data_IF_376929480939
#
_entry.id   IF_376929480939
#
_cell.length_a   1.000
_cell.length_b   1.000
_cell.length_c   1.000
_cell.angle_alpha   90.00
_cell.angle_beta   90.00
_cell.angle_gamma   90.00
#
_symmetry.space_group_name_H-M   'P 1'
#
loop_
_entity.id
_entity.type
_entity.pdbx_description
1 polymer ?
#
# COMPACT_ATOMS: atom_id res chain seq x y z
N UNK A 1 49.08 -21.21 9.83
CA UNK A 1 47.79 -20.42 9.39
C UNK A 1 47.67 -19.09 10.57
N UNK A 2 47.57 -18.31 10.37
CA UNK A 2 47.46 -17.00 10.92
C UNK A 2 46.02 -16.04 11.04
N UNK A 3 45.04 -16.60 11.92
CA UNK A 3 43.46 -15.79 11.79
C UNK A 3 44.00 -14.54 12.21
N UNK A 4 43.66 -13.60 10.62
CA UNK A 4 43.16 -12.52 10.76
C UNK A 4 41.84 -12.08 11.65
N UNK A 5 41.56 -11.42 12.79
CA UNK A 5 40.38 -10.98 13.37
C UNK A 5 40.07 -9.78 12.53
N UNK A 6 38.57 -9.84 12.12
CA UNK A 6 38.16 -8.85 11.34
C UNK A 6 37.40 -8.40 12.35
N UNK A 7 38.21 -6.97 12.68
CA UNK A 7 37.82 -5.52 13.82
C UNK A 7 36.36 -5.49 12.93
N UNK A 8 35.03 -5.13 13.87
CA UNK A 8 33.63 -5.18 13.34
C UNK A 8 33.55 -3.51 13.62
N UNK A 9 33.53 -2.42 12.74
CA UNK A 9 33.48 -1.21 12.45
C UNK A 9 32.19 -1.18 13.35
N UNK A 10 32.80 0.15 13.72
CA UNK A 10 31.13 1.02 14.87
C UNK A 10 30.39 1.21 14.01
N UNK A 11 29.05 1.18 14.25
CA UNK A 11 28.38 1.66 13.30
C UNK A 11 28.03 3.38 13.08
N UNK A 12 28.36 3.90 11.64
CA UNK A 12 28.41 4.93 11.89
C UNK A 12 27.15 6.35 12.78
N UNK A 13 27.57 6.83 13.17
CA UNK A 13 26.15 7.98 13.34
C UNK A 13 25.17 8.26 12.24
N UNK A 14 23.98 8.02 12.21
CA UNK A 14 23.21 8.54 12.08
C UNK A 14 23.21 9.96 10.98
N UNK A 15 23.17 9.45 9.61
CA UNK A 15 22.80 11.21 8.81
C UNK A 15 21.76 11.17 9.32
N UNK A 16 21.85 12.62 9.80
CA UNK A 16 20.55 13.83 9.79
C UNK A 16 20.36 14.62 8.53
N UNK A 17 19.43 14.40 7.56
CA UNK A 17 19.15 15.71 6.66
C UNK A 17 17.37 16.51 7.32
N UNK A 18 18.14 17.77 7.30
CA UNK A 18 17.00 18.51 7.90
C UNK A 18 16.21 18.95 6.57
N UNK A 19 15.29 18.75 6.17
CA UNK A 19 13.71 19.09 4.89
C UNK A 19 12.63 20.08 5.63
N UNK A 20 12.86 20.64 4.53
CA UNK A 20 11.63 22.15 4.63
C UNK A 20 10.18 20.76 4.69
N UNK A 21 8.85 21.70 5.43
CA UNK A 21 7.90 20.42 4.90
C UNK A 21 7.21 21.30 3.40
N UNK A 22 7.24 22.14 2.54
CA UNK A 22 7.27 22.19 1.07
C UNK A 22 7.92 21.31 0.50
N UNK A 23 9.58 21.12 0.95
CA UNK A 23 9.91 20.23 0.08
C UNK A 23 9.78 18.66 0.30
N UNK A 24 9.15 18.28 1.73
CA UNK A 24 9.04 17.02 1.37
C UNK A 24 7.75 16.89 0.84
N UNK A 25 6.37 18.14 0.88
CA UNK A 25 5.27 17.88 0.14
C UNK A 25 5.50 17.78 -1.24
N UNK A 26 6.31 18.56 -2.15
CA UNK A 26 6.31 18.47 -3.08
C UNK A 26 7.12 16.89 -3.82
N UNK A 27 8.08 16.82 -2.82
CA UNK A 27 8.81 15.07 -3.61
C UNK A 27 7.42 14.68 -3.03
N UNK A 28 6.76 14.10 -2.37
CA UNK A 28 5.55 13.57 -2.24
C UNK A 28 4.26 13.70 -3.10
N UNK A 29 4.05 14.66 -3.34
CA UNK A 29 3.41 15.06 -4.88
C UNK A 29 4.04 14.49 -6.22
N UNK A 30 5.22 14.71 -6.23
CA UNK A 30 6.12 14.16 -7.20
C UNK A 30 5.96 12.73 -7.63
N UNK A 31 6.13 11.97 -6.31
CA UNK A 31 5.95 10.26 -6.17
C UNK A 31 4.71 9.56 -6.58
N UNK A 32 3.94 10.59 -6.04
CA UNK A 32 2.44 10.14 -6.04
C UNK A 32 1.75 10.32 -7.99
N UNK A 33 2.74 10.86 -8.69
CA UNK A 33 2.13 11.26 -10.09
C UNK A 33 1.05 12.64 -9.93
N UNK A 34 1.18 13.48 -8.84
CA UNK A 34 0.27 14.66 -8.90
C UNK A 34 0.70 15.91 -9.26
N UNK A 35 1.90 15.76 -9.86
CA UNK A 35 2.60 17.39 -10.16
C UNK A 35 2.62 17.03 -11.72
N UNK A 36 1.89 18.23 -12.04
CA UNK A 36 2.05 18.11 -13.68
C UNK A 36 3.88 17.60 -14.63
N UNK A 37 4.36 17.82 -14.01
CA UNK A 37 5.67 17.33 -15.00
C UNK A 37 5.73 15.55 -14.76
N UNK A 38 5.50 15.52 -13.65
CA UNK A 38 5.79 13.67 -13.38
C UNK A 38 4.55 12.91 -14.67
N UNK A 39 3.10 13.70 -14.42
CA UNK A 39 2.20 13.46 -16.02
C UNK A 39 2.72 13.44 -16.99
N UNK A 40 3.43 14.37 -17.88
CA UNK A 40 3.70 14.62 -19.15
C UNK A 40 4.90 13.53 -19.73
N UNK A 41 6.09 13.12 -18.75
CA UNK A 41 7.50 12.64 -19.03
C UNK A 41 7.12 10.92 -18.95
N UNK A 42 5.95 10.40 -18.38
CA UNK A 42 5.80 9.39 -18.01
C UNK A 42 4.24 8.73 -17.84
N UNK A 43 3.42 8.75 -18.81
CA UNK A 43 1.98 8.15 -18.39
C UNK A 43 2.12 7.17 -16.80
N UNK A 44 2.18 7.21 -15.98
CA UNK A 44 2.32 5.98 -15.08
C UNK A 44 1.40 5.34 -15.01
N UNK A 45 1.55 3.82 -15.56
CA UNK A 45 0.98 2.98 -15.73
C UNK A 45 -0.16 2.71 -14.13
N UNK A 46 -1.56 2.22 -14.98
CA UNK A 46 -2.42 2.04 -13.70
C UNK A 46 -1.89 1.16 -12.78
N UNK A 47 -1.02 0.66 -12.49
CA UNK A 47 -0.22 -0.18 -11.79
C UNK A 47 0.67 0.84 -11.03
N UNK A 48 1.53 0.81 -12.07
CA UNK A 48 2.62 2.43 -11.03
C UNK A 48 1.56 3.22 -10.19
N UNK A 49 0.62 4.00 -10.54
CA UNK A 49 -0.24 4.93 -10.00
C UNK A 49 -0.74 3.96 -8.98
N UNK A 50 -1.52 2.40 -8.76
CA UNK A 50 -1.99 2.12 -7.69
C UNK A 50 -0.90 1.57 -6.71
N UNK A 51 0.30 0.81 -7.13
CA UNK A 51 1.80 1.09 -6.17
C UNK A 51 2.46 2.41 -5.59
N UNK A 52 1.97 3.36 -6.22
CA UNK A 52 2.60 4.87 -5.67
C UNK A 52 1.12 5.07 -4.89
N UNK A 53 0.10 4.61 -4.44
CA UNK A 53 -0.45 4.70 -3.58
C UNK A 53 -1.16 3.67 -1.93
N UNK A 54 -0.18 2.95 -2.46
CA UNK A 54 -0.28 1.20 -1.74
C UNK A 54 -1.79 0.66 -1.49
N UNK A 55 -2.16 0.47 -2.65
CA UNK A 55 -3.35 0.44 -3.11
C UNK A 55 -4.42 1.08 -2.64
N UNK A 56 -5.96 1.31 -3.28
CA UNK A 56 -7.09 2.50 -2.95
C UNK A 56 -7.98 1.35 -2.07
N UNK A 57 -8.22 2.18 -1.26
CA UNK A 57 -9.32 2.10 -0.02
C UNK A 57 -10.96 1.49 -0.88
N UNK A 58 -10.98 0.32 -0.90
CA UNK A 58 -12.35 -0.28 -1.39
C UNK A 58 -13.39 -0.88 -0.66
N UNK A 59 -13.81 -0.19 0.83
CA UNK A 59 -15.06 -0.51 1.55
C UNK A 59 -15.80 -0.76 0.61
N UNK A 60 -16.39 0.59 -0.65
CA UNK A 60 -17.12 0.65 -1.33
C UNK A 60 -16.28 0.64 -2.48
N UNK A 61 -16.05 -0.46 -3.39
CA UNK A 61 -15.42 -0.69 -4.32
C UNK A 61 -15.66 0.06 -5.36
N UNK A 62 -16.33 0.81 -5.97
CA UNK A 62 -17.49 1.98 -6.47
C UNK A 62 -16.44 3.42 -6.20
N UNK A 63 -15.73 3.36 -4.77
CA UNK A 63 -15.04 4.57 -4.79
C UNK A 63 -13.57 4.57 -5.08
N UNK A 64 -13.09 3.18 -5.14
CA UNK A 64 -11.63 2.64 -5.47
C UNK A 64 -10.95 3.30 -6.60
N UNK A 65 -12.02 3.28 -7.77
CA UNK A 65 -11.07 4.46 -8.69
C UNK A 65 -10.41 6.13 -8.47
N UNK A 66 -11.69 6.87 -7.47
CA UNK A 66 -10.96 7.78 -7.09
C UNK A 66 -9.54 8.04 -6.47
N UNK A 67 -8.95 7.47 -6.27
CA UNK A 67 -7.72 7.72 -5.65
C UNK A 67 -6.75 7.66 -6.96
N UNK A 68 -7.27 6.87 -8.03
CA UNK A 68 -6.13 6.40 -8.94
C UNK A 68 -6.50 7.19 -10.03
N UNK A 69 -7.84 8.43 -10.43
CA UNK A 69 -8.22 8.85 -11.33
C UNK A 69 -6.75 10.43 -11.71
N UNK A 70 -6.63 11.03 -10.69
CA UNK A 70 -5.71 12.12 -10.57
C UNK A 70 -3.53 11.65 -11.12
N UNK A 71 -3.64 10.22 -11.13
CA UNK A 71 -2.50 9.81 -10.68
C UNK A 71 -1.73 9.10 -12.56
N UNK A 72 -2.61 9.26 -13.24
CA UNK A 72 -2.29 8.55 -14.48
C UNK A 72 -3.61 8.53 -15.60
N UNK A 73 -3.86 8.22 -16.39
CA UNK A 73 -4.78 7.97 -17.47
C UNK A 73 -5.87 7.69 -17.02
N UNK A 74 -6.04 7.83 -15.45
CA UNK A 74 -7.67 7.38 -14.94
C UNK A 74 -7.57 5.77 -15.01
N UNK A 75 -8.69 5.12 -13.87
CA UNK A 75 -9.38 3.57 -13.73
C UNK A 75 -10.75 4.44 -13.83
N UNK A 76 -11.76 4.15 -15.16
CA UNK A 76 -13.24 3.62 -14.91
C UNK A 76 -13.90 3.25 -13.76
N UNK A 77 -14.51 3.28 -13.56
CA UNK A 77 -14.80 2.31 -12.65
C UNK A 77 -15.72 0.92 -13.29
N UNK A 78 -15.81 0.89 -14.68
CA UNK A 78 -15.94 -0.21 -15.21
C UNK A 78 -14.59 -1.02 -15.62
N UNK A 79 -13.81 -0.35 -15.20
CA UNK A 79 -12.38 -1.19 -15.64
C UNK A 79 -12.09 -1.13 -14.34
N UNK A 80 -12.34 -1.10 -13.13
CA UNK A 80 -11.72 -1.47 -11.48
C UNK A 80 -12.23 -2.77 -11.66
N UNK A 81 -14.02 -2.64 -12.20
CA UNK A 81 -14.82 -4.69 -12.24
C UNK A 81 -13.56 -5.66 -13.42
N UNK A 82 -13.58 -5.02 -14.73
CA UNK A 82 -12.78 -5.79 -15.73
C UNK A 82 -11.22 -6.28 -14.58
N UNK A 83 -10.75 -5.18 -14.72
CA UNK A 83 -9.28 -5.89 -13.50
C UNK A 83 -9.77 -6.91 -12.22
N UNK A 84 -10.66 -6.39 -11.55
CA UNK A 84 -10.78 -7.78 -10.58
C UNK A 84 -11.30 -8.71 -11.03
N UNK A 85 -12.27 -9.00 -12.05
CA UNK A 85 -12.97 -9.65 -12.56
C UNK A 85 -12.80 -10.60 -13.25
N UNK A 86 -12.25 -9.98 -14.34
CA UNK A 86 -12.00 -10.64 -15.64
C UNK A 86 -10.41 -10.78 -15.99
N UNK A 87 -10.08 -9.75 -15.53
CA UNK A 87 -8.35 -9.74 -15.99
C UNK A 87 -7.19 -10.55 -14.78
N UNK A 88 -7.78 -10.56 -13.53
CA UNK A 88 -7.66 -10.47 -12.20
C UNK A 88 -6.22 -10.29 -11.92
N UNK A 89 -5.64 -8.98 -12.39
CA UNK A 89 -4.65 -8.12 -12.26
C UNK A 89 -4.59 -7.29 -11.38
N UNK A 90 -6.26 -7.10 -10.72
CA UNK A 90 -6.54 -6.49 -8.68
C UNK A 90 -6.68 -6.97 -8.11
N UNK A 91 -6.89 -7.67 -6.82
CA UNK A 91 -7.26 -8.19 -5.75
C UNK A 91 -7.65 -6.87 -4.56
N UNK A 92 -9.13 -7.76 -4.39
CA UNK A 92 -9.69 -6.91 -3.28
C UNK A 92 -9.41 -7.76 -2.13
N UNK A 93 -8.51 -7.21 -1.05
CA UNK A 93 -8.25 -8.02 -0.04
C UNK A 93 -8.36 -6.61 1.54
N UNK A 94 -7.97 -7.44 2.58
CA UNK A 94 -7.30 -6.71 3.70
C UNK A 94 -6.34 -6.25 3.83
N UNK A 95 -6.07 -4.47 4.01
CA UNK A 95 -4.82 -3.99 4.06
C UNK A 95 -4.16 -3.94 4.94
N UNK A 96 -3.15 -2.50 5.33
CA UNK A 96 -2.86 -1.81 6.66
C UNK A 96 -4.09 -1.60 7.45
N UNK A 97 -3.92 -1.79 8.54
CA UNK A 97 -4.76 -1.79 9.56
C UNK A 97 -6.25 -2.43 9.67
N UNK A 98 -6.09 -3.19 8.76
CA UNK A 98 -7.16 -4.03 8.77
C UNK A 98 -8.64 -3.90 7.28
N UNK A 99 -8.19 -2.95 7.18
CA UNK A 99 -8.84 -2.07 6.11
C UNK A 99 -9.34 -2.49 4.30
N UNK A 100 -10.10 -2.62 3.70
CA UNK A 100 -10.31 -3.09 2.60
C UNK A 100 -10.16 -2.57 1.27
N UNK A 101 -8.87 -3.17 0.87
CA UNK A 101 -7.92 -2.06 0.01
C UNK A 101 -7.84 -2.70 -1.41
N UNK A 102 -8.09 -2.52 -3.08
CA UNK A 102 -7.96 -2.88 -4.28
C UNK A 102 -6.14 -2.44 -4.03
N UNK A 103 -5.54 -3.88 -4.62
CA UNK A 103 -4.03 -3.76 -4.31
C UNK A 103 -4.09 -4.17 -6.06
N UNK A 104 -2.66 -4.22 -6.75
CA UNK A 104 -1.92 -4.93 -7.62
C UNK A 104 -2.02 -6.55 -7.47
N UNK A 105 -2.17 -7.41 -8.23
CA UNK A 105 -2.27 -8.68 -7.85
C UNK A 105 -0.86 -9.26 -7.64
N UNK A 106 -0.42 -8.55 -8.25
CA UNK A 106 1.99 -8.37 -8.41
C UNK A 106 2.31 -8.12 -6.33
N UNK A 107 1.43 -7.44 -6.05
CA UNK A 107 1.51 -6.59 -4.89
C UNK A 107 1.13 -7.64 -3.45
N UNK A 108 0.53 -8.69 -3.85
CA UNK A 108 -0.30 -9.30 -2.87
C UNK A 108 1.39 -9.78 -2.07
N UNK A 109 1.97 -11.13 -2.71
CA UNK A 109 2.86 -11.60 -2.09
C UNK A 109 3.61 -10.73 -0.92
N UNK A 110 3.96 -9.42 -1.37
CA UNK A 110 4.56 -8.30 -0.28
C UNK A 110 3.31 -7.68 0.54
N UNK A 111 2.30 -7.65 0.51
CA UNK A 111 1.45 -7.42 1.08
C UNK A 111 1.15 -8.50 2.54
N UNK A 112 1.29 -9.91 2.35
CA UNK A 112 0.70 -11.25 2.37
C UNK A 112 1.77 -11.12 3.64
N UNK A 113 2.93 -11.20 3.06
CA UNK A 113 4.69 -11.03 3.93
C UNK A 113 4.57 -9.45 5.16
N UNK A 114 4.22 -8.66 4.77
CA UNK A 114 3.80 -7.74 4.99
C UNK A 114 3.35 -7.65 6.86
N UNK A 115 1.63 -8.06 6.00
CA UNK A 115 0.49 -8.40 7.25
C UNK A 115 0.85 -9.22 8.32
N UNK A 116 1.42 -10.55 7.54
CA UNK A 116 1.46 -11.37 8.96
C UNK A 116 2.86 -11.14 9.90
N UNK A 117 3.54 -10.37 9.78
CA UNK A 117 4.30 -9.95 10.55
C UNK A 117 3.89 -9.27 11.62
N UNK A 118 2.80 -8.79 11.69
CA UNK A 118 2.17 -7.77 12.09
C UNK A 118 1.36 -8.50 13.53
N UNK A 119 1.56 -8.20 15.19
CA UNK A 119 1.29 -8.88 15.79
C UNK A 119 -0.31 -8.56 15.87
N UNK A 120 -1.17 -10.14 16.28
CA UNK A 120 -2.35 -10.40 16.17
C UNK A 120 -2.97 -9.55 16.74
N UNK A 121 -3.62 -8.18 16.35
CA UNK A 121 -4.61 -7.45 17.23
C UNK A 121 -5.48 -8.03 17.87
N UNK A 122 -6.21 -7.82 19.13
CA UNK A 122 -6.98 -7.95 20.15
C UNK A 122 -8.08 -7.95 19.28
N UNK A 123 -9.00 -8.82 18.61
CA UNK A 123 -10.54 -8.37 18.17
C UNK A 123 -11.18 -7.37 19.04
N UNK A 124 -11.96 -6.64 18.27
CA UNK A 124 -12.62 -5.82 19.12
C UNK A 124 -14.29 -6.30 19.21
N UNK A 125 -14.07 -6.57 18.20
CA UNK A 125 -15.64 -8.23 18.43
C UNK A 125 -15.08 -8.50 19.54
N UNK A 126 -15.39 -8.99 21.11
CA UNK A 126 -16.21 -9.47 21.92
C UNK A 126 -16.14 -11.00 21.61
N UNK A 127 -15.60 -12.13 21.67
CA UNK A 127 -16.04 -13.56 22.33
C UNK A 127 -17.70 -13.59 22.53
N UNK A 128 -18.67 -13.28 21.74
CA UNK A 128 -19.83 -14.20 22.83
C UNK A 128 -19.35 -15.38 23.00
N UNK A 129 -19.15 -15.50 24.77
CA UNK A 129 -19.24 -16.45 25.49
C UNK A 129 -21.29 -16.59 25.14
N UNK A 130 -21.32 -17.19 24.44
CA UNK A 130 -23.13 -17.65 24.37
C UNK A 130 -23.13 -18.30 25.27
N UNK A 131 -24.38 -17.26 26.06
CA UNK A 131 -24.86 -17.91 27.51
C UNK A 131 -26.12 -19.00 26.88
N UNK A 132 -25.55 -20.36 27.10
CA UNK A 132 -26.47 -21.19 27.09
C UNK A 132 -27.62 -20.90 28.39
N UNK A 133 -28.82 -20.85 26.91
CA UNK A 133 -30.38 -20.93 27.91
C UNK A 133 -30.24 -22.17 28.01
N UNK A 134 -30.34 -22.32 29.01
CA UNK A 134 -30.53 -23.61 30.22
C UNK A 134 -32.55 -23.36 29.57
N UNK A 135 -33.39 -24.65 29.24
CA UNK A 135 -34.04 -25.05 29.23
C UNK A 135 -34.98 -25.38 30.49
#
# INVERSE_FOLDING_TARGET
MTNRSRATAAPAAPRITTVTWAGANARRLARQHLLPSASRSSAASPAEAAAATLGAHAQALSAAALPVGPRGDGLPRTDVRTALWTDRTRVKTFGPRGTVRLLPAADLPLWSGALSALPAGASPFRRDHGGRRRN
#
